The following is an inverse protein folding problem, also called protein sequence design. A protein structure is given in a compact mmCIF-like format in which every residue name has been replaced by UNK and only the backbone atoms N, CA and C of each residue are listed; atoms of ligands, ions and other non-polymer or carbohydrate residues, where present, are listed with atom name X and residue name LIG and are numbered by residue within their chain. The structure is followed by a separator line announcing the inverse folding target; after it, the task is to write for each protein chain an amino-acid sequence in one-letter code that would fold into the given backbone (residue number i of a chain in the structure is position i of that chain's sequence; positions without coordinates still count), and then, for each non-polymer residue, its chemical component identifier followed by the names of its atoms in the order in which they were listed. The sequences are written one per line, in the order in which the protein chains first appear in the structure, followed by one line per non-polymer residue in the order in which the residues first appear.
data_IF_801885769897
#
_entry.id   IF_801885769897
#
_cell.length_a   1.000
_cell.length_b   1.000
_cell.length_c   1.000
_cell.angle_alpha   90.00
_cell.angle_beta   90.00
_cell.angle_gamma   90.00
#
_symmetry.space_group_name_H-M   'P 1'
#
loop_
_entity.id
_entity.type
_entity.pdbx_description
1 polymer ?
#
# COMPACT_ATOMS: atom_id res chain seq x y z
N UNK A 1 23.82 -0.76 23.31
CA UNK A 1 23.31 0.43 23.94
C UNK A 1 21.82 0.45 24.47
N UNK A 2 21.68 0.95 25.34
CA UNK A 2 19.95 0.85 25.86
C UNK A 2 19.44 2.34 24.99
N UNK A 3 18.43 2.00 23.79
CA UNK A 3 17.83 2.90 23.11
C UNK A 3 16.98 3.82 24.11
N UNK A 4 17.34 5.31 24.17
CA UNK A 4 16.51 6.93 24.83
C UNK A 4 15.28 7.03 23.82
N UNK A 5 14.60 7.39 24.93
CA UNK A 5 13.20 8.01 23.60
C UNK A 5 13.31 9.33 23.41
N UNK A 6 12.72 9.39 22.39
CA UNK A 6 12.60 11.23 21.98
C UNK A 6 10.85 11.45 22.49
N UNK A 7 11.19 12.53 23.59
CA UNK A 7 10.01 13.42 23.91
C UNK A 7 9.17 13.34 22.71
N UNK A 8 7.31 13.07 23.12
CA UNK A 8 7.02 12.89 21.95
C UNK A 8 5.72 13.65 22.75
N UNK A 9 5.38 14.66 21.37
CA UNK A 9 4.08 14.97 21.71
C UNK A 9 3.13 14.90 20.52
N UNK A 10 1.94 14.84 20.78
CA UNK A 10 0.60 14.57 19.80
C UNK A 10 -0.93 15.43 20.27
N UNK A 11 -1.56 15.38 19.18
CA UNK A 11 -2.69 15.97 19.08
C UNK A 11 -3.47 15.15 17.80
N UNK A 12 -4.62 15.01 17.87
CA UNK A 12 -5.93 15.09 17.24
C UNK A 12 -6.51 16.16 16.30
N UNK A 13 -6.64 15.86 14.83
CA UNK A 13 -8.46 16.33 14.05
C UNK A 13 -8.92 15.78 13.67
N UNK A 14 -10.15 15.96 12.86
CA UNK A 14 -11.06 15.33 12.48
C UNK A 14 -10.58 13.95 11.46
N UNK A 15 -9.63 14.31 10.88
CA UNK A 15 -8.47 13.51 9.30
C UNK A 15 -7.09 13.18 9.92
N UNK A 16 -6.41 13.77 10.83
CA UNK A 16 -5.05 13.71 10.94
C UNK A 16 -5.02 13.19 12.70
N UNK A 17 -3.72 12.98 13.02
CA UNK A 17 -2.83 12.76 13.97
C UNK A 17 -1.53 13.19 14.18
N UNK A 18 -1.32 14.32 15.19
CA UNK A 18 -0.18 14.73 14.61
C UNK A 18 0.76 14.04 15.65
N UNK A 19 1.83 13.87 15.44
CA UNK A 19 3.52 13.66 16.32
C UNK A 19 4.64 14.61 16.35
N UNK A 20 5.24 15.44 17.10
CA UNK A 20 5.92 16.05 17.35
C UNK A 20 7.22 15.22 18.21
N UNK A 21 8.14 14.19 17.63
CA UNK A 21 9.48 14.10 17.93
C UNK A 21 10.10 15.45 18.68
N UNK A 22 10.24 15.78 20.08
CA UNK A 22 11.42 16.68 20.01
C UNK A 22 12.79 16.71 20.46
N UNK A 23 13.43 16.70 18.93
CA UNK A 23 15.07 16.18 19.12
C UNK A 23 15.93 17.48 18.79
N UNK A 24 16.64 18.55 19.67
CA UNK A 24 17.65 19.15 18.94
C UNK A 24 18.89 18.80 18.12
N UNK A 25 18.94 19.13 16.65
CA UNK A 25 20.21 18.98 16.10
C UNK A 25 20.38 17.58 15.97
N UNK A 26 18.81 16.96 15.09
CA UNK A 26 18.91 15.91 14.88
C UNK A 26 19.50 15.40 13.68
N UNK A 27 20.21 13.75 13.74
CA UNK A 27 20.67 13.55 12.59
C UNK A 27 20.41 11.88 12.37
N UNK A 28 20.47 11.47 10.85
CA UNK A 28 20.22 10.25 10.74
C UNK A 28 18.78 9.79 10.82
N UNK A 29 17.74 10.55 10.97
CA UNK A 29 16.73 10.40 10.88
C UNK A 29 15.94 9.82 10.23
N UNK A 30 15.45 8.98 10.52
CA UNK A 30 14.40 8.02 9.95
C UNK A 30 12.74 7.37 10.40
N UNK A 31 11.91 7.59 9.95
CA UNK A 31 10.64 7.52 9.89
C UNK A 31 9.87 6.35 9.16
N UNK A 32 9.36 5.40 9.92
CA UNK A 32 8.34 4.58 9.01
C UNK A 32 6.85 4.45 9.54
N UNK A 33 5.91 4.19 9.08
CA UNK A 33 4.68 4.53 8.74
C UNK A 33 4.04 3.19 8.74
N UNK A 34 3.49 2.22 9.17
CA UNK A 34 2.71 1.08 8.81
C UNK A 34 1.20 1.66 9.13
N UNK A 35 0.34 0.05 8.78
CA UNK A 35 -0.81 0.74 9.03
C UNK A 35 -1.79 1.03 10.56
N UNK A 36 -0.38 0.23 11.00
CA UNK A 36 -1.01 -0.11 12.71
C UNK A 36 0.08 0.76 14.06
N UNK A 37 0.76 1.01 12.85
CA UNK A 37 2.12 1.67 13.97
C UNK A 37 3.09 2.53 13.32
N UNK A 38 3.86 3.77 13.93
CA UNK A 38 5.12 4.41 13.94
C UNK A 38 6.01 4.25 14.74
N UNK A 39 6.88 4.47 13.61
CA UNK A 39 8.47 4.03 14.14
C UNK A 39 9.06 4.97 13.77
N UNK A 40 9.91 5.76 14.75
CA UNK A 40 11.04 6.79 14.49
C UNK A 40 12.24 6.47 15.39
N UNK A 41 13.50 6.90 14.45
CA UNK A 41 14.77 6.98 15.21
C UNK A 41 15.41 8.01 14.53
N UNK A 42 16.51 8.16 15.21
CA UNK A 42 17.58 9.85 15.14
C UNK A 42 18.70 9.31 15.85
N UNK A 43 19.77 10.46 15.59
CA UNK A 43 20.66 10.96 16.45
C UNK A 43 20.88 12.00 17.00
N UNK A 44 21.06 12.33 18.35
CA UNK A 44 20.87 14.11 18.48
C UNK A 44 22.86 14.53 18.28
N UNK A 45 22.77 15.63 18.91
CA UNK A 45 23.88 16.24 19.21
C UNK A 45 25.30 15.32 19.68
N UNK A 46 24.77 14.96 20.63
CA UNK A 46 25.58 14.20 21.18
C UNK A 46 26.22 12.53 20.58
N UNK A 47 25.46 12.21 19.57
CA UNK A 47 25.58 11.08 18.93
C UNK A 47 25.05 10.07 19.79
N UNK A 48 23.78 10.46 20.39
CA UNK A 48 22.94 9.33 21.38
C UNK A 48 21.78 8.89 19.92
N UNK A 49 21.93 7.41 20.27
CA UNK A 49 20.56 7.09 19.37
C UNK A 49 19.48 6.96 19.82
N UNK A 50 18.10 7.53 19.65
CA UNK A 50 16.97 7.77 20.54
C UNK A 50 15.53 6.90 19.24
N UNK A 51 15.33 6.60 19.68
CA UNK A 51 14.25 5.31 19.18
C UNK A 51 12.76 5.36 19.84
N UNK A 52 11.96 5.57 18.77
CA UNK A 52 10.48 5.80 19.44
C UNK A 52 9.76 4.39 18.30
N UNK A 53 8.47 3.72 19.19
CA UNK A 53 7.74 2.80 18.95
C UNK A 53 6.55 3.23 19.44
N UNK A 54 5.55 3.21 18.35
CA UNK A 54 4.33 3.31 19.08
C UNK A 54 3.11 2.93 18.12
N UNK A 55 2.55 2.23 18.73
CA UNK A 55 1.37 1.36 17.89
C UNK A 55 -0.05 2.62 18.16
N UNK A 56 -0.70 2.53 17.04
CA UNK A 56 -2.12 3.35 16.64
C UNK A 56 -3.02 2.40 17.67
N UNK A 57 -3.81 3.61 18.16
CA UNK A 57 -5.14 3.13 18.65
C UNK A 57 -6.32 2.33 17.32
N UNK A 58 -6.20 3.06 16.67
CA UNK A 58 -6.80 2.81 15.14
C UNK A 58 -5.99 2.50 13.84
N UNK A 59 -6.42 1.94 12.78
CA UNK A 59 -5.60 1.96 11.66
C UNK A 59 -5.60 3.55 11.16
N UNK A 60 -4.21 3.38 10.17
CA UNK A 60 -3.73 5.26 9.62
C UNK A 60 -3.68 4.58 8.02
N UNK A 61 -4.81 5.28 7.37
CA UNK A 61 -3.76 5.39 5.71
C UNK A 61 -2.86 5.86 5.42
N UNK A 62 -1.77 5.41 5.40
CA UNK A 62 0.02 5.73 4.74
C UNK A 62 -0.21 6.11 3.42
N UNK A 63 -1.05 5.79 2.06
CA UNK A 63 -1.49 5.77 1.06
C UNK A 63 -0.83 7.36 1.23
N UNK A 64 0.45 7.79 0.06
CA UNK A 64 0.88 9.29 0.08
C UNK A 64 -0.10 10.28 -0.92
N UNK A 65 -0.33 10.88 -0.54
CA UNK A 65 -1.63 12.31 -0.89
C UNK A 65 -1.41 12.63 -2.63
N UNK A 66 -0.18 12.34 -3.19
CA UNK A 66 0.05 12.56 -4.60
C UNK A 66 -0.14 11.36 -5.47
N UNK A 67 -0.48 10.61 -4.90
CA UNK A 67 -0.45 9.17 -5.24
C UNK A 67 -2.28 9.11 -5.35
N UNK A 68 -2.54 9.09 -6.61
CA UNK A 68 -3.90 8.64 -6.76
C UNK A 68 -4.45 7.79 -7.83
N UNK A 69 -5.49 7.13 -7.84
CA UNK A 69 -5.54 5.73 -8.80
C UNK A 69 -5.82 6.34 -9.76
N UNK A 70 -5.54 5.81 -11.39
CA UNK A 70 -5.58 6.10 -12.81
C UNK A 70 -7.09 5.36 -13.00
N UNK A 71 -7.85 6.04 -13.31
CA UNK A 71 -9.18 5.17 -13.82
C UNK A 71 -9.23 5.41 -15.15
N UNK A 72 -8.53 6.05 -15.68
CA UNK A 72 -8.73 5.89 -17.08
C UNK A 72 -7.77 4.25 -18.10
N UNK A 73 -7.02 4.27 -17.16
CA UNK A 73 -6.16 2.83 -17.37
C UNK A 73 -6.51 1.53 -16.63
N UNK A 74 -7.54 1.77 -15.50
CA UNK A 74 -7.97 1.02 -14.73
C UNK A 74 -8.95 -0.36 -15.16
N UNK A 75 -8.07 -1.33 -15.36
CA UNK A 75 -9.04 -2.80 -15.98
C UNK A 75 -8.99 -4.07 -14.76
N UNK A 76 -10.17 -3.99 -14.70
CA UNK A 76 -11.12 -5.27 -13.75
C UNK A 76 -10.74 -6.79 -14.47
N UNK A 77 -8.97 -7.43 -14.25
CA UNK A 77 -8.73 -8.50 -15.24
C UNK A 77 -9.27 -9.52 -14.45
N UNK A 78 -9.86 -9.64 -13.64
CA UNK A 78 -10.32 -11.39 -13.58
C UNK A 78 -11.71 -11.81 -14.07
N UNK A 79 -12.15 -10.80 -14.82
CA UNK A 79 -13.46 -11.25 -15.58
C UNK A 79 -12.89 -11.48 -17.38
N UNK A 80 -11.91 -11.61 -18.08
CA UNK A 80 -11.14 -11.50 -19.23
C UNK A 80 -11.35 -13.06 -19.84
N UNK A 81 -10.80 -13.81 -18.68
CA UNK A 81 -10.74 -15.00 -19.04
C UNK A 81 -11.89 -16.01 -19.54
N UNK A 82 -13.00 -16.06 -18.96
CA UNK A 82 -14.39 -16.61 -19.40
C UNK A 82 -14.61 -16.08 -20.80
N UNK A 83 -14.65 -14.52 -21.09
CA UNK A 83 -14.92 -14.19 -22.59
C UNK A 83 -14.01 -14.76 -23.79
N UNK A 84 -13.13 -14.91 -23.15
CA UNK A 84 -12.01 -15.61 -24.28
C UNK A 84 -12.19 -16.97 -24.26
N UNK A 85 -12.91 -17.83 -23.08
CA UNK A 85 -13.15 -19.29 -23.48
C UNK A 85 -14.50 -19.05 -24.56
N UNK A 86 -15.51 -18.37 -24.16
CA UNK A 86 -17.07 -18.62 -25.06
C UNK A 86 -16.35 -18.07 -26.74
N UNK A 87 -15.23 -17.24 -26.68
CA UNK A 87 -15.40 -17.07 -28.32
C UNK A 87 -14.60 -18.19 -28.94
N UNK A 88 -13.61 -18.90 -27.84
CA UNK A 88 -12.72 -20.18 -28.28
C UNK A 88 -13.78 -21.10 -28.88
N UNK A 89 -15.15 -21.69 -27.77
CA UNK A 89 -16.01 -22.53 -27.99
C UNK A 89 -16.40 -22.45 -29.54
N UNK A 90 -17.14 -21.07 -29.96
CA UNK A 90 -17.93 -20.85 -30.54
C UNK A 90 -17.62 -21.07 -32.01
N UNK A 91 -15.85 -21.08 -32.53
CA UNK A 91 -14.97 -21.29 -33.72
C UNK A 91 -14.98 -22.89 -33.76
N UNK A 92 -14.57 -23.48 -32.36
CA UNK A 92 -14.94 -25.17 -32.55
C UNK A 92 -16.19 -25.54 -33.45
N UNK A 93 -17.58 -24.63 -32.60
CA UNK A 93 -18.77 -25.54 -33.00
C UNK A 93 -19.28 -25.06 -34.63
N UNK A 94 -18.43 -23.77 -35.15
CA UNK A 94 -18.67 -23.50 -36.66
C UNK A 94 -17.67 -24.81 -37.12
N UNK A 95 -16.49 -25.09 -37.04
CA UNK A 95 -15.47 -26.13 -37.98
C UNK A 95 -16.31 -27.61 -38.04
N UNK A 96 -17.04 -27.90 -36.68
CA UNK A 96 -17.35 -29.17 -36.29
C UNK A 96 -18.96 -29.48 -37.80
N UNK A 97 -19.43 -28.79 -37.47
CA UNK A 97 -21.00 -28.57 -38.31
C UNK A 97 -20.30 -28.72 -40.22
N UNK A 98 -19.44 -28.14 -40.40
CA UNK A 98 -18.68 -28.66 -41.74
C UNK A 98 -18.15 -29.78 -42.35
N UNK A 99 -18.22 -30.80 -41.48
CA UNK A 99 -17.65 -32.04 -41.46
C UNK A 99 -18.59 -32.86 -41.87
N UNK A 100 -20.27 -32.61 -41.68
CA UNK A 100 -21.57 -34.01 -41.42
C UNK A 100 -21.73 -33.37 -43.29
N UNK A 101 -21.40 -32.45 -43.86
CA UNK A 101 -21.90 -32.32 -45.07
C UNK A 101 -21.48 -33.13 -46.64
N UNK A 102 -20.46 -33.78 -46.01
CA UNK A 102 -19.99 -35.01 -46.91
C UNK A 102 -20.65 -35.90 -46.79
N UNK A 103 -21.61 -36.96 -47.29
CA UNK A 103 -21.58 -38.43 -46.69
C UNK A 103 -23.13 -38.97 -47.68
N UNK A 104 -22.92 -38.72 -48.90
CA UNK A 104 -24.24 -39.19 -49.57
C UNK A 104 -23.84 -40.86 -50.14
#
# INVERSE_FOLDING_TARGET
MARQHARTLWYDRPKYVFMEFCVEDSTDVHVLIEDHRIVFSCKNADGVELYNEIEFYAKVNSKPVWLSVDFDNWRDWEGDEEAELAHVEHYAEDDSDSADATSN
#
